data_IF_058319438234
#
_entry.id   IF_058319438234
#
_cell.length_a   1.000
_cell.length_b   1.000
_cell.length_c   1.000
_cell.angle_alpha   90.00
_cell.angle_beta   90.00
_cell.angle_gamma   90.00
#
_symmetry.space_group_name_H-M   'P 1'
#
loop_
_entity.id
_entity.type
_entity.pdbx_description
1 polymer ?
#
# COMPACT_ATOMS: atom_id res chain seq x y z
N UNK A 1 -26.23 -21.43 17.14
CA UNK A 1 -25.11 -22.35 16.30
C UNK A 1 -23.92 -20.93 16.43
N UNK A 2 -22.95 -20.45 16.56
CA UNK A 2 -22.14 -20.28 16.11
C UNK A 2 -21.36 -20.39 15.09
N UNK A 3 -21.22 -19.77 14.15
CA UNK A 3 -21.09 -19.76 13.27
C UNK A 3 -19.16 -19.24 12.73
N UNK A 4 -18.22 -20.07 12.38
CA UNK A 4 -17.00 -19.67 12.57
C UNK A 4 -16.40 -18.61 11.60
N UNK A 5 -15.88 -17.24 12.39
CA UNK A 5 -14.90 -16.54 11.41
C UNK A 5 -14.82 -16.53 9.74
N UNK A 6 -14.91 -16.12 8.82
CA UNK A 6 -14.54 -16.09 7.30
C UNK A 6 -13.95 -14.89 7.08
N UNK A 7 -13.66 -14.10 7.91
CA UNK A 7 -12.99 -13.02 7.45
C UNK A 7 -12.03 -12.43 8.72
N UNK A 8 -10.91 -11.78 8.22
CA UNK A 8 -10.26 -10.90 9.45
C UNK A 8 -9.97 -9.23 8.87
N UNK A 9 -10.80 -8.07 10.23
CA UNK A 9 -10.31 -7.58 10.11
C UNK A 9 -8.93 -6.49 10.16
N UNK A 10 -8.11 -5.60 9.53
CA UNK A 10 -6.96 -5.50 9.50
C UNK A 10 -6.94 -4.27 9.60
N UNK A 11 -5.73 -3.29 10.38
CA UNK A 11 -5.27 -2.32 10.22
C UNK A 11 -3.55 -2.08 9.61
N UNK A 12 -3.41 -1.53 8.18
CA UNK A 12 -2.19 -1.43 7.85
C UNK A 12 -1.90 0.38 7.50
N UNK A 13 -0.61 0.40 8.38
CA UNK A 13 -0.30 1.60 8.84
C UNK A 13 1.29 2.08 8.09
N UNK A 14 1.77 2.97 7.21
CA UNK A 14 3.25 3.06 7.03
C UNK A 14 3.44 3.95 8.21
N UNK A 15 4.48 3.42 8.64
CA UNK A 15 5.37 3.70 9.58
C UNK A 15 6.35 4.85 9.66
N UNK A 16 7.12 5.65 10.40
CA UNK A 16 7.51 7.20 10.41
C UNK A 16 6.77 8.27 9.95
N UNK A 17 5.69 8.28 8.94
CA UNK A 17 5.24 9.36 8.29
C UNK A 17 3.33 9.65 9.26
N UNK A 18 3.82 11.59 9.50
CA UNK A 18 2.66 11.34 10.18
C UNK A 18 2.45 13.12 9.64
N UNK A 19 1.36 13.61 9.70
CA UNK A 19 -0.30 12.29 10.13
C UNK A 19 -0.47 11.13 9.37
N UNK A 20 -0.64 9.88 9.85
CA UNK A 20 -0.36 8.57 9.88
C UNK A 20 -0.89 8.41 8.25
N UNK A 21 -0.30 7.75 7.74
CA UNK A 21 -1.23 7.12 6.20
C UNK A 21 -1.60 5.79 6.59
N UNK A 22 -2.86 5.43 5.93
CA UNK A 22 -3.37 4.29 6.62
C UNK A 22 -4.48 3.64 5.92
N UNK A 23 -4.94 2.29 6.25
CA UNK A 23 -5.95 1.71 5.36
C UNK A 23 -6.38 0.30 6.51
N UNK A 24 -8.05 0.52 6.43
CA UNK A 24 -8.40 -0.82 7.19
C UNK A 24 -8.99 -1.50 6.22
N UNK A 25 -8.62 -3.32 6.10
CA UNK A 25 -9.27 -4.09 5.28
C UNK A 25 -9.71 -5.40 5.72
N UNK A 26 -10.97 -5.36 4.63
CA UNK A 26 -11.50 -6.89 5.50
C UNK A 26 -11.41 -8.36 3.98
N UNK A 27 -10.47 -8.70 5.05
CA UNK A 27 -9.77 -9.69 4.10
C UNK A 27 -10.57 -11.35 4.63
N UNK A 28 -10.67 -11.99 2.99
CA UNK A 28 -10.88 -13.94 3.66
C UNK A 28 -9.64 -14.08 4.16
N UNK A 29 -10.42 -14.95 5.20
CA UNK A 29 -9.55 -15.47 6.46
C UNK A 29 -8.27 -16.94 6.26
N UNK A 30 -8.30 -17.20 4.70
CA UNK A 30 -7.72 -18.33 4.64
C UNK A 30 -6.58 -17.42 3.35
N UNK A 31 -6.40 -15.99 3.26
CA UNK A 31 -6.00 -15.28 2.69
C UNK A 31 -4.51 -15.68 3.13
N UNK A 32 -3.28 -15.94 2.42
CA UNK A 32 -1.86 -16.28 2.58
C UNK A 32 -1.27 -14.66 2.32
N UNK A 33 0.11 -14.89 3.36
CA UNK A 33 0.91 -13.55 2.98
C UNK A 33 1.12 -13.19 1.87
N UNK A 34 1.19 -13.88 0.83
CA UNK A 34 1.57 -13.98 -0.68
C UNK A 34 -0.10 -12.50 -0.88
N UNK A 35 -1.03 -13.00 -0.75
CA UNK A 35 -2.44 -12.76 -1.19
C UNK A 35 -2.65 -11.59 -0.31
N UNK A 36 -2.37 -11.16 1.17
CA UNK A 36 -2.19 -10.00 1.88
C UNK A 36 -1.11 -9.47 0.99
N UNK A 37 0.30 -9.47 0.98
CA UNK A 37 0.76 -8.69 -0.23
C UNK A 37 0.01 -7.99 -1.25
N UNK A 38 -0.33 -8.76 -2.16
CA UNK A 38 -1.05 -8.49 -3.32
C UNK A 38 -2.17 -7.20 -2.73
N UNK A 39 -2.91 -7.56 -1.62
CA UNK A 39 -4.32 -6.73 -1.50
C UNK A 39 -3.61 -5.28 -0.39
N UNK A 40 -2.30 -5.30 -0.30
CA UNK A 40 -1.73 -4.30 0.96
C UNK A 40 -1.58 -3.16 -0.89
N UNK A 41 -0.82 -3.96 -1.85
CA UNK A 41 -0.09 -3.34 -2.89
C UNK A 41 -1.28 -2.39 -3.47
N UNK A 42 -2.45 -3.74 -3.59
CA UNK A 42 -4.20 -2.17 -3.94
C UNK A 42 -4.44 -1.78 -3.73
N UNK A 43 -4.45 -1.63 -2.18
CA UNK A 43 -5.17 -1.17 -0.68
C UNK A 43 -4.39 0.57 -1.30
N UNK A 44 -3.05 0.49 -1.30
CA UNK A 44 -2.22 1.95 -1.32
C UNK A 44 -1.67 2.12 -2.87
N UNK A 45 -2.04 1.32 -3.80
CA UNK A 45 -1.92 1.66 -5.22
C UNK A 45 -0.63 1.46 -5.46
N UNK A 46 0.17 0.90 -5.30
CA UNK A 46 1.48 0.82 -5.55
C UNK A 46 1.50 -0.49 -6.58
N UNK A 47 2.88 -0.39 -7.41
CA UNK A 47 3.00 -0.76 -8.36
C UNK A 47 3.72 -2.59 -8.45
N UNK A 48 4.07 -3.00 -7.21
CA UNK A 48 4.34 -4.31 -7.16
C UNK A 48 5.57 -4.73 -7.84
N UNK A 49 6.62 -3.55 -7.83
CA UNK A 49 8.15 -4.30 -8.50
C UNK A 49 8.84 -4.00 -7.39
N UNK A 50 8.98 -3.82 -6.50
CA UNK A 50 9.81 -3.91 -5.86
C UNK A 50 9.76 -5.32 -4.74
N UNK A 51 11.21 -5.98 -4.12
CA UNK A 51 11.29 -6.72 -3.26
C UNK A 51 10.42 -6.50 -2.31
N UNK A 52 9.84 -7.29 -1.42
CA UNK A 52 9.43 -7.40 0.01
C UNK A 52 9.23 -8.52 1.06
N UNK A 53 8.85 -8.44 2.28
CA UNK A 53 9.07 -9.10 2.92
C UNK A 53 7.99 -8.49 4.58
N UNK A 54 7.58 -10.28 5.05
CA UNK A 54 6.86 -9.81 6.75
C UNK A 54 7.72 -10.50 7.97
N UNK A 55 7.88 -10.00 8.20
CA UNK A 55 8.50 -9.31 9.91
C UNK A 55 7.25 -10.25 10.80
N UNK A 56 7.30 -11.42 11.57
CA UNK A 56 6.24 -12.07 12.44
C UNK A 56 7.05 -12.38 13.37
N UNK A 57 7.03 -12.28 14.47
CA UNK A 57 7.85 -12.84 15.78
C UNK A 57 9.28 -13.53 15.30
N UNK A 58 10.45 -12.05 14.64
CA UNK A 58 11.62 -12.05 14.73
C UNK A 58 11.96 -13.01 13.26
N UNK A 59 11.08 -13.55 12.51
CA UNK A 59 10.92 -14.53 11.48
C UNK A 59 10.96 -13.68 10.59
N UNK A 60 11.48 -14.35 9.21
CA UNK A 60 11.56 -13.22 8.10
C UNK A 60 10.05 -14.32 7.05
N UNK A 61 9.06 -13.83 6.42
CA UNK A 61 8.18 -14.48 5.09
C UNK A 61 8.48 -13.53 4.15
N UNK A 62 8.63 -14.63 3.13
CA UNK A 62 8.29 -14.16 1.83
C UNK A 62 8.90 -15.38 0.60
N UNK A 63 8.68 -14.65 -0.54
CA UNK A 63 9.05 -15.49 -1.65
C UNK A 63 10.58 -16.14 -1.40
N UNK A 64 11.35 -17.31 -1.37
CA UNK A 64 12.22 -17.87 -1.14
C UNK A 64 12.58 -17.65 -2.22
N UNK A 65 12.38 -18.17 -3.34
CA UNK A 65 13.94 -18.13 -4.23
C UNK A 65 14.37 -16.77 -4.88
N UNK A 66 13.56 -15.58 -4.40
CA UNK A 66 13.64 -14.83 -4.99
C UNK A 66 14.52 -13.69 -3.89
N UNK A 67 14.42 -13.97 -2.46
CA UNK A 67 14.84 -13.45 -1.39
C UNK A 67 16.32 -14.19 -0.55
N UNK A 68 16.54 -15.32 -1.41
CA UNK A 68 17.83 -16.29 -1.09
C UNK A 68 18.22 -16.45 -2.51
N UNK A 69 18.64 -15.83 -3.61
CA UNK A 69 19.29 -15.58 -4.71
C UNK A 69 20.53 -15.06 -4.07
N UNK A 70 20.98 -14.13 -3.95
CA UNK A 70 22.23 -13.87 -3.12
C UNK A 70 22.24 -14.08 -1.55
N UNK A 71 21.72 -14.93 -1.21
CA UNK A 71 21.76 -15.10 0.30
C UNK A 71 22.95 -15.68 0.30
N UNK A 72 23.88 -15.72 1.39
CA UNK A 72 24.55 -16.65 2.36
C UNK A 72 24.87 -17.24 3.57
N UNK A 73 25.43 -18.45 3.83
CA UNK A 73 25.11 -18.92 5.06
C UNK A 73 24.63 -18.41 6.40
N UNK A 74 24.88 -17.17 6.56
CA UNK A 74 24.89 -16.22 7.32
C UNK A 74 23.65 -15.80 7.67
N UNK A 75 23.34 -15.43 6.24
CA UNK A 75 22.24 -14.74 6.21
C UNK A 75 20.46 -15.40 6.97
N UNK A 76 19.73 -14.77 7.20
CA UNK A 76 18.38 -14.84 8.33
C UNK A 76 17.67 -15.80 7.42
N UNK A 77 17.43 -16.63 7.61
CA UNK A 77 16.34 -17.86 7.31
C UNK A 77 15.04 -17.40 7.10
N UNK A 78 14.53 -17.35 5.64
CA UNK A 78 13.50 -17.22 5.01
C UNK A 78 12.47 -18.08 5.09
N UNK A 79 11.08 -17.97 5.62
CA UNK A 79 10.10 -18.90 5.26
C UNK A 79 9.02 -18.62 4.10
N UNK A 80 8.12 -19.87 3.07
CA UNK A 80 7.35 -19.34 2.71
C UNK A 80 6.18 -18.17 2.92
N UNK A 81 6.09 -17.63 2.47
CA UNK A 81 4.87 -16.24 2.58
C UNK A 81 3.54 -17.12 2.23
N UNK A 82 3.42 -18.44 1.62
CA UNK A 82 2.29 -19.15 1.09
C UNK A 82 1.71 -20.07 1.83
N UNK A 83 2.56 -21.02 3.35
CA UNK A 83 2.70 -21.38 4.09
C UNK A 83 1.41 -20.84 5.28
N UNK A 84 1.64 -19.48 5.32
CA UNK A 84 1.01 -18.64 6.67
C UNK A 84 0.09 -18.09 6.24
N UNK A 85 -1.03 -18.17 6.58
CA UNK A 85 -2.95 -17.69 6.13
C UNK A 85 -2.61 -16.43 7.75
N UNK A 86 -4.20 -15.78 7.48
CA UNK A 86 -4.63 -14.66 8.57
C UNK A 86 -5.06 -15.20 9.24
N UNK A 87 -5.47 -16.83 8.91
CA UNK A 87 -6.00 -18.03 10.37
C UNK A 87 -5.26 -18.14 11.45
N UNK A 88 -3.99 -17.91 10.75
CA UNK A 88 -2.96 -18.29 11.84
C UNK A 88 -2.82 -17.62 12.96
N UNK A 89 -3.18 -16.42 12.76
CA UNK A 89 -3.20 -14.91 13.96
C UNK A 89 -4.18 -15.42 14.93
N UNK A 90 -3.68 -14.11 16.06
CA UNK A 90 -4.71 -14.06 16.82
C UNK A 90 -5.24 -12.24 17.02
N UNK A 91 -6.60 -12.15 17.34
CA UNK A 91 -6.88 -10.90 17.63
C UNK A 91 -5.98 -9.95 18.34
N UNK A 92 -5.21 -8.87 17.68
CA UNK A 92 -4.54 -8.15 18.52
C UNK A 92 -3.32 -8.01 18.31
N UNK A 93 -2.71 -9.43 17.35
CA UNK A 93 -1.34 -9.32 16.70
C UNK A 93 -0.97 -8.39 15.67
N UNK A 94 0.38 -8.32 15.99
CA UNK A 94 1.05 -7.20 15.27
C UNK A 94 2.46 -8.02 14.51
N UNK A 95 2.53 -7.15 13.28
CA UNK A 95 3.67 -7.97 12.51
C UNK A 95 3.97 -6.30 11.52
N UNK A 96 5.46 -6.70 11.26
CA UNK A 96 5.80 -5.44 9.83
C UNK A 96 5.47 -6.33 8.43
N UNK A 97 5.31 -5.57 7.44
CA UNK A 97 5.10 -5.53 6.16
C UNK A 97 6.28 -4.35 5.93
N UNK A 98 7.90 -4.88 5.10
CA UNK A 98 8.15 -4.15 4.63
C UNK A 98 8.11 -4.23 3.28
N UNK A 99 8.05 -2.97 2.29
CA UNK A 99 8.45 -2.93 0.74
C UNK A 99 9.07 -1.82 0.29
N UNK A 100 9.95 -2.67 -0.63
CA UNK A 100 10.84 -1.64 -1.03
C UNK A 100 12.23 -1.50 -0.53
N UNK A 101 13.29 -2.63 -0.78
CA UNK A 101 14.46 -2.51 0.45
C UNK A 101 15.40 -1.26 -0.13
N UNK A 102 15.30 -0.89 -0.92
CA UNK A 102 16.03 0.65 -1.79
C UNK A 102 15.15 1.66 -0.53
N UNK A 103 14.04 2.01 -0.84
CA UNK A 103 13.49 3.05 -0.21
C UNK A 103 13.00 2.89 1.31
N UNK A 104 12.92 1.58 1.92
CA UNK A 104 12.73 1.07 3.00
C UNK A 104 11.22 0.99 3.83
N UNK A 105 10.26 1.24 2.92
CA UNK A 105 9.13 1.35 3.26
C UNK A 105 8.52 0.03 4.29
N UNK A 106 7.95 0.60 5.83
CA UNK A 106 7.92 -0.11 6.64
C UNK A 106 6.53 0.14 7.16
N UNK A 107 5.82 -0.82 7.08
CA UNK A 107 4.25 -0.97 7.34
C UNK A 107 3.71 -1.91 8.92
N UNK A 108 3.11 -0.91 9.78
CA UNK A 108 2.52 -1.97 10.46
C UNK A 108 1.18 -2.56 10.16
N UNK A 109 1.20 -4.20 10.86
CA UNK A 109 -0.38 -4.74 10.30
C UNK A 109 -0.50 -5.14 11.66
N UNK A 110 -2.17 -4.63 12.09
CA UNK A 110 -2.76 -4.94 13.16
C UNK A 110 -3.52 -6.10 13.00
N UNK A 111 -4.09 -6.84 13.68
CA UNK A 111 -4.82 -7.75 13.45
C UNK A 111 -6.18 -7.48 14.20
N UNK A 112 -6.98 -6.93 13.78
CA UNK A 112 -8.20 -6.09 14.59
C UNK A 112 -9.31 -6.95 15.06
N UNK A 113 -9.89 -7.60 14.09
CA UNK A 113 -11.19 -8.23 14.80
C UNK A 113 -11.24 -9.49 14.04
N UNK A 114 -11.92 -10.82 13.86
CA UNK A 114 -12.23 -11.92 13.28
C UNK A 114 -13.51 -12.15 13.46
N UNK A 115 -13.76 -11.79 12.07
CA UNK A 115 -15.40 -11.79 11.37
C UNK A 115 -16.02 -12.75 11.06
N UNK A 116 -17.37 -12.89 11.03
CA UNK A 116 -18.46 -13.65 10.27
C UNK A 116 -19.39 -12.81 9.70
N UNK A 117 -19.06 -13.18 7.96
CA UNK A 117 -19.75 -12.21 7.32
C UNK A 117 -21.08 -13.50 6.34
N UNK A 118 -21.60 -13.16 5.53
CA UNK A 118 -23.13 -13.79 5.34
C UNK A 118 -23.06 -12.66 3.90
N UNK A 119 -22.95 -13.04 2.56
CA UNK A 119 -22.13 -13.98 2.36
C UNK A 119 -20.95 -14.20 3.25
N UNK A 120 -19.98 -15.81 2.73
CA UNK A 120 -18.37 -15.83 2.79
C UNK A 120 -17.78 -14.54 1.66
N UNK A 121 -16.50 -13.98 1.93
CA UNK A 121 -16.05 -13.16 1.16
C UNK A 121 -14.87 -14.21 0.45
N UNK A 122 -15.19 -13.83 -1.26
CA UNK A 122 -14.43 -14.40 -1.78
C UNK A 122 -13.02 -13.40 -2.52
N UNK A 123 -13.54 -12.02 -1.66
CA UNK A 123 -12.32 -10.71 -2.27
C UNK A 123 -11.83 -9.70 -1.08
N UNK A 124 -11.23 -9.14 -0.60
CA UNK A 124 -11.16 -8.46 0.11
C UNK A 124 -11.73 -6.80 -0.35
N UNK A 125 -11.63 -6.02 1.15
CA UNK A 125 -12.42 -5.19 0.73
C UNK A 125 -11.75 -4.19 1.73
N UNK A 126 -11.95 -2.57 0.96
CA UNK A 126 -11.26 -1.50 2.12
C UNK A 126 -12.27 -0.64 2.65
N UNK A 127 -12.37 -0.66 3.87
CA UNK A 127 -13.33 -0.23 4.54
C UNK A 127 -13.34 1.21 4.75
N UNK A 128 -12.23 2.10 5.45
CA UNK A 128 -11.45 3.17 5.58
C UNK A 128 -10.26 3.45 5.67
N UNK A 129 -9.58 4.36 5.30
CA UNK A 129 -8.76 4.57 5.63
C UNK A 129 -7.90 6.27 5.60
N UNK A 130 -6.89 7.04 5.42
CA UNK A 130 -6.83 8.39 5.42
C UNK A 130 -5.37 8.47 4.23
N UNK A 131 -5.55 9.71 3.75
CA UNK A 131 -4.31 10.43 3.20
C UNK A 131 -4.10 9.70 1.75
N UNK A 132 -3.34 10.09 0.96
CA UNK A 132 -2.72 9.66 -0.01
C UNK A 132 -1.01 8.98 0.19
N UNK A 133 -0.79 7.93 -0.55
CA UNK A 133 0.66 7.14 -0.04
C UNK A 133 1.29 8.22 -0.80
N UNK A 134 2.54 7.99 0.04
CA UNK A 134 3.74 8.20 -0.99
C UNK A 134 3.86 7.68 -2.29
N UNK A 135 4.30 8.69 -2.99
CA UNK A 135 4.61 8.66 -4.49
C UNK A 135 5.55 7.07 -4.27
N UNK A 136 5.51 6.46 -5.93
CA UNK A 136 6.58 5.58 -6.21
C UNK A 136 8.08 6.08 -6.02
N UNK A 137 9.22 5.24 -5.57
CA UNK A 137 10.44 5.84 -5.64
C UNK A 137 10.74 7.05 -5.44
N UNK A 138 10.26 7.55 -4.33
CA UNK A 138 9.99 9.04 -3.63
C UNK A 138 11.53 9.16 -3.06
N UNK A 139 11.90 8.48 -2.57
CA UNK A 139 13.10 8.22 -1.80
C UNK A 139 12.89 7.66 -0.29
N UNK A 140 12.04 6.74 -0.19
CA UNK A 140 11.79 6.33 1.44
C UNK A 140 10.71 7.60 2.02
N UNK A 141 10.87 7.69 3.44
CA UNK A 141 10.28 8.65 4.25
C UNK A 141 11.16 10.06 3.79
N UNK A 142 12.36 10.29 4.63
CA UNK A 142 12.66 11.27 4.06
C UNK A 142 13.08 12.02 2.62
N UNK A 143 12.93 11.33 1.44
CA UNK A 143 12.52 11.40 0.17
C UNK A 143 11.03 12.28 0.21
N UNK A 144 10.16 11.49 0.80
CA UNK A 144 8.61 11.59 0.65
C UNK A 144 8.58 12.92 1.41
N UNK A 145 9.38 13.37 2.77
CA UNK A 145 9.16 14.52 3.54
C UNK A 145 9.38 15.54 2.75
N UNK A 146 10.70 15.59 2.17
CA UNK A 146 11.20 16.49 1.31
C UNK A 146 10.08 16.96 -0.09
N UNK A 147 9.90 16.00 -0.66
CA UNK A 147 8.37 15.96 -1.55
C UNK A 147 7.41 17.03 -1.07
N UNK A 148 6.77 16.65 0.03
CA UNK A 148 6.02 17.35 0.83
C UNK A 148 6.33 18.95 0.78
N UNK A 149 7.36 19.32 1.31
CA UNK A 149 8.28 20.29 1.47
C UNK A 149 8.05 20.97 -0.04
N UNK A 150 8.55 20.76 -0.75
CA UNK A 150 8.47 21.19 -2.30
C UNK A 150 7.27 21.10 -2.84
N UNK A 151 6.03 20.84 -2.43
CA UNK A 151 4.68 20.85 -3.12
C UNK A 151 3.85 21.50 -2.12
N UNK A 152 4.69 22.23 -0.69
CA UNK A 152 3.96 22.97 -0.28
C UNK A 152 3.90 24.57 -0.66
N UNK A 153 5.20 24.87 -1.42
CA UNK A 153 5.61 25.88 -1.75
C UNK A 153 5.32 25.92 -3.21
N UNK A 154 4.55 26.95 -4.18
CA UNK A 154 4.36 26.82 -5.50
C UNK A 154 5.98 27.37 -5.85
N UNK A 155 6.52 28.53 -5.43
CA UNK A 155 7.86 29.55 -5.57
C UNK A 155 8.85 28.74 -5.68
N UNK A 156 9.06 27.04 -5.05
CA UNK A 156 9.94 26.75 -4.76
C UNK A 156 10.91 26.16 -6.25
N UNK A 157 12.30 26.13 -6.59
CA UNK A 157 12.50 26.59 -7.67
C UNK A 157 12.27 24.87 -8.30
N UNK A 158 12.19 23.68 -7.16
CA UNK A 158 11.73 21.77 -7.47
C UNK A 158 10.50 22.59 -7.85
N UNK A 159 9.62 22.64 -7.48
CA UNK A 159 8.42 22.25 -7.46
C UNK A 159 7.47 22.11 -8.78
N UNK A 160 7.98 22.94 -10.00
CA UNK A 160 7.39 22.42 -11.34
C UNK A 160 8.33 21.11 -11.93
N UNK A 161 9.05 20.81 -11.50
CA UNK A 161 9.86 19.36 -11.94
C UNK A 161 9.25 18.63 -10.93
N UNK A 162 9.13 18.36 -9.79
CA UNK A 162 8.47 17.68 -8.65
C UNK A 162 6.99 16.95 -8.66
N UNK A 163 6.36 17.96 -9.10
CA UNK A 163 4.86 18.33 -9.20
C UNK A 163 4.72 16.80 -11.21
N UNK A 164 5.42 17.73 -12.02
CA UNK A 164 5.55 16.72 -13.08
C UNK A 164 6.18 15.29 -13.15
N UNK A 165 6.69 15.59 -11.97
CA UNK A 165 7.61 13.71 -11.85
C UNK A 165 6.57 13.30 -11.18
N UNK A 166 5.79 13.17 -10.26
CA UNK A 166 4.92 12.97 -9.74
C UNK A 166 3.60 12.75 -10.20
N UNK A 167 3.21 13.14 -11.76
CA UNK A 167 2.41 13.08 -12.49
C UNK A 167 1.48 14.23 -12.99
N UNK A 168 1.52 15.50 -12.54
CA UNK A 168 1.22 16.18 -12.53
C UNK A 168 0.40 17.52 -11.32
N UNK A 169 -0.58 16.16 -10.26
CA UNK A 169 -0.81 16.94 -9.22
C UNK A 169 -0.70 15.82 -8.05
N UNK A 170 -0.27 16.87 -6.74
CA UNK A 170 -0.53 15.45 -5.60
C UNK A 170 -1.34 16.35 -4.64
N UNK A 171 -1.90 15.48 -4.09
CA UNK A 171 -2.96 15.77 -2.38
C UNK A 171 -2.69 15.05 -1.82
N UNK A 172 -1.79 15.17 -0.34
CA UNK A 172 -1.28 14.08 0.31
C UNK A 172 -2.49 14.10 1.31
N UNK A 173 -3.81 14.45 1.48
CA UNK A 173 -4.64 14.34 2.13
C UNK A 173 -5.70 13.39 1.31
N UNK A 174 -5.89 13.20 0.36
CA UNK A 174 -6.51 12.97 -0.95
C UNK A 174 -6.88 11.19 -0.76
N UNK A 175 -8.19 10.92 -0.57
CA UNK A 175 -8.32 9.21 -0.56
C UNK A 175 -9.75 8.90 -1.31
N UNK A 176 -9.76 8.40 -1.93
CA UNK A 176 -11.62 7.60 -2.86
C UNK A 176 -11.16 6.37 -2.33
N UNK A 177 -11.95 6.04 -1.72
CA UNK A 177 -11.68 4.63 -0.90
C UNK A 177 -12.76 4.18 -1.49
N UNK A 178 -13.87 4.68 -2.87
CA UNK A 178 -14.45 3.31 -3.65
C UNK A 178 -14.02 3.22 -4.96
N UNK A 179 -12.51 4.11 -4.75
CA UNK A 179 -11.42 3.30 -6.10
C UNK A 179 -10.29 2.40 -5.45
N UNK A 180 -10.53 2.70 -3.78
CA UNK A 180 -9.55 1.79 -2.81
C UNK A 180 -10.05 0.26 -3.40
N UNK A 181 -11.52 0.27 -2.68
CA UNK A 181 -12.10 -0.69 -2.10
C UNK A 181 -11.87 -1.60 -3.85
N UNK A 182 -12.66 -1.27 -4.75
CA UNK A 182 -12.37 -1.67 -6.42
C UNK A 182 -11.01 -2.15 -6.41
N UNK A 183 -10.15 -1.66 -6.06
CA UNK A 183 -8.94 -2.19 -6.69
C UNK A 183 -8.51 -3.30 -5.84
N UNK A 184 -8.60 -3.40 -4.34
CA UNK A 184 -8.55 -4.52 -3.76
C UNK A 184 -9.15 -5.71 -3.92
N UNK A 185 -10.81 -5.63 -4.74
CA UNK A 185 -11.60 -6.41 -4.74
C UNK A 185 -11.12 -7.06 -6.00
N UNK A 186 -10.36 -6.66 -7.12
CA UNK A 186 -9.14 -7.57 -7.72
C UNK A 186 -8.17 -7.70 -7.77
N UNK A 187 -7.39 -7.46 -6.70
CA UNK A 187 -6.12 -7.76 -6.30
C UNK A 187 -5.85 -9.43 -6.46
N UNK A 188 -6.60 -10.54 -6.46
CA UNK A 188 -6.31 -11.76 -6.74
C UNK A 188 -7.12 -12.26 -8.13
N UNK A 189 -6.97 -11.50 -9.16
CA UNK A 189 -7.56 -11.87 -10.46
C UNK A 189 -6.22 -11.24 -11.72
N UNK A 190 -6.07 -12.65 -12.06
CA UNK A 190 -4.85 -12.89 -12.81
C UNK A 190 -4.55 -11.51 -14.05
N UNK A 191 -3.49 -10.90 -13.38
CA UNK A 191 -3.07 -9.96 -14.27
C UNK A 191 -2.54 -10.35 -15.95
N UNK A 192 -3.77 -10.73 -16.46
CA UNK A 192 -3.22 -10.79 -18.29
C UNK A 192 -3.01 -9.53 -18.65
N UNK A 193 -1.76 -8.69 -18.76
CA UNK A 193 -1.28 -7.47 -19.40
C UNK A 193 -0.39 -6.80 -18.21
N UNK A 194 0.05 -6.14 -18.18
CA UNK A 194 1.09 -5.22 -17.55
C UNK A 194 0.28 -3.81 -16.84
N UNK A 195 0.74 -3.55 -15.50
CA UNK A 195 -0.21 -2.43 -15.26
C UNK A 195 0.52 -1.77 -16.75
N UNK A 196 -0.76 -1.10 -17.20
CA UNK A 196 -0.24 0.00 -17.97
C UNK A 196 0.51 1.33 -17.21
N UNK A 197 1.86 1.73 -18.00
CA UNK A 197 2.55 2.72 -17.92
C UNK A 197 1.79 4.00 -17.93
N UNK A 198 0.59 4.24 -17.31
CA UNK A 198 0.27 5.70 -16.87
C UNK A 198 -0.48 5.65 -15.58
N UNK A 199 0.22 6.30 -15.05
CA UNK A 199 0.16 7.02 -13.57
C UNK A 199 -1.23 7.83 -13.01
N UNK A 200 -1.82 6.43 -12.96
CA UNK A 200 -3.38 7.09 -12.54
C UNK A 200 -3.44 8.26 -11.26
N UNK A 201 -3.30 9.41 -12.00
CA UNK A 201 -2.86 10.82 -11.48
C UNK A 201 -3.43 9.95 -10.26
N UNK A 202 -3.01 10.67 -8.82
CA UNK A 202 -4.11 9.90 -7.83
C UNK A 202 -4.88 11.08 -7.26
N UNK A 203 -5.34 12.10 -7.58
CA UNK A 203 -6.03 12.45 -7.70
C UNK A 203 -6.71 13.07 -9.05
N UNK A 204 -8.32 13.10 -9.77
CA UNK A 204 -8.69 13.96 -11.37
C UNK A 204 -8.45 15.45 -10.30
N UNK A 205 -7.87 16.19 -11.75
CA UNK A 205 -7.94 17.07 -11.78
C UNK A 205 -9.03 18.00 -11.50
N UNK A 206 -9.21 18.96 -10.42
CA UNK A 206 -10.73 19.35 -10.49
C UNK A 206 -10.63 20.67 -11.67
N UNK A 207 -11.92 21.32 -12.12
CA UNK A 207 -12.15 22.17 -12.92
C UNK A 207 -12.03 23.51 -12.45
N UNK A 208 -11.89 23.87 -11.20
CA UNK A 208 -10.88 25.15 -10.26
C UNK A 208 -9.61 25.29 -10.87
N UNK A 209 -8.84 24.04 -10.80
CA UNK A 209 -7.21 24.53 -10.91
C UNK A 209 -7.30 24.86 -12.76
N UNK A 210 -8.36 24.12 -13.68
CA UNK A 210 -8.07 25.09 -15.08
C UNK A 210 -8.28 26.32 -15.15
N UNK A 211 -8.79 26.94 -14.45
CA UNK A 211 -9.63 28.21 -14.24
C UNK A 211 -7.59 28.94 -13.57
N UNK A 212 -7.60 28.19 -12.79
CA UNK A 212 -6.58 29.29 -12.52
C UNK A 212 -4.87 28.95 -13.36
N UNK A 213 -4.88 28.07 -14.21
CA UNK A 213 -3.79 27.82 -15.61
C UNK A 213 -4.23 28.87 -16.67
N UNK A 214 -5.18 28.41 -16.92
CA UNK A 214 -6.05 29.72 -18.16
C UNK A 214 -5.76 31.49 -17.32
N UNK A 215 -5.44 31.31 -16.37
CA UNK A 215 -4.94 32.92 -15.77
C UNK A 215 -3.05 33.13 -16.56
N UNK A 216 -2.67 32.25 -15.96
CA UNK A 216 -0.79 32.65 -16.29
C UNK A 216 -0.81 32.18 -17.58
N UNK A 217 -1.15 31.57 -18.53
CA UNK A 217 -0.67 31.46 -19.57
C UNK A 217 -1.84 32.92 -20.77
N UNK A 218 -2.00 33.54 -20.41
CA UNK A 218 -2.51 35.28 -20.46
C UNK A 218 -1.57 35.69 -21.00
N UNK A 219 -0.66 35.82 -21.88
CA UNK A 219 0.10 36.46 -22.86
C UNK A 219 -0.78 36.66 -24.64
#
# INVERSE_FOLDING_TARGET
MFKPANAVQIKVSIDEIQPQVWRRLVLPIDWNLQHLHLGIQAAFNWWNYHLYEFRIGGLRYGDIEVLTEDATDDDPRVFDQTEVRLLDFEEGSVFSYNYDFGDGWRHTVAVEEFLTLAPSPKQGSCIAGERARPPEDVGGVSGYERFLEIIADKEDPEYTETIRWCGGYFDPEWLDLAVVDKDLRNALRSSNGACTNQNPNPCPRNELDEVQDRRLEGI
#
